data_IF_539474901007
#
_entry.id   IF_539474901007
#
_cell.length_a   1.000
_cell.length_b   1.000
_cell.length_c   1.000
_cell.angle_alpha   90.00
_cell.angle_beta   90.00
_cell.angle_gamma   90.00
#
_symmetry.space_group_name_H-M   'P 1'
#
loop_
_entity.id
_entity.type
_entity.pdbx_description
1 polymer ?
#
# COMPACT_ATOMS: atom_id res chain seq x y z
N UNK A 1 12.50 40.69 18.18
CA UNK A 1 11.15 40.23 17.24
C UNK A 1 10.71 38.79 17.42
N UNK A 2 9.59 38.60 17.60
CA UNK A 2 8.98 37.30 17.81
C UNK A 2 9.36 36.84 16.09
N UNK A 3 9.83 35.45 15.93
CA UNK A 3 9.92 34.55 14.77
C UNK A 3 8.18 34.20 15.09
N UNK A 4 7.62 34.22 13.35
CA UNK A 4 6.61 33.55 13.29
C UNK A 4 6.44 32.46 13.30
N UNK A 5 6.00 31.60 13.94
CA UNK A 5 6.34 29.76 14.11
C UNK A 5 5.25 29.40 12.78
N UNK A 6 6.34 28.17 11.95
CA UNK A 6 5.66 27.55 11.17
C UNK A 6 4.29 26.93 10.81
N UNK A 7 2.85 27.48 10.19
CA UNK A 7 1.96 26.78 10.40
C UNK A 7 1.99 25.20 9.76
N UNK A 8 1.90 24.10 11.24
CA UNK A 8 1.65 22.70 10.86
C UNK A 8 0.50 22.63 9.73
N UNK A 9 0.94 22.36 8.74
CA UNK A 9 -0.14 21.29 7.38
C UNK A 9 -0.77 20.18 8.24
N UNK A 10 -2.21 20.07 8.72
CA UNK A 10 -2.24 18.79 8.98
C UNK A 10 -2.81 18.39 8.28
N UNK A 11 -2.81 18.27 6.80
CA UNK A 11 -3.23 17.90 5.82
C UNK A 11 -2.13 16.32 5.82
N UNK A 12 -2.49 15.18 5.57
CA UNK A 12 -1.40 13.65 5.11
C UNK A 12 -1.54 14.49 3.33
N UNK A 13 -0.28 14.21 3.02
CA UNK A 13 0.59 14.71 1.55
C UNK A 13 -0.37 13.66 1.05
N UNK A 14 -0.85 14.26 -0.15
CA UNK A 14 -1.71 13.11 -1.14
C UNK A 14 -0.98 12.00 -1.72
N UNK A 15 -1.16 11.30 -2.05
CA UNK A 15 0.06 10.06 -2.41
C UNK A 15 -0.49 9.48 -3.48
N UNK A 16 -0.87 10.48 -4.58
CA UNK A 16 -1.47 10.42 -5.45
C UNK A 16 -0.80 8.94 -6.71
N UNK A 17 0.11 8.87 -6.14
CA UNK A 17 1.23 7.94 -7.24
C UNK A 17 1.68 6.49 -6.34
N UNK A 18 0.43 6.12 -5.15
CA UNK A 18 0.89 4.71 -4.64
C UNK A 18 0.08 3.62 -5.48
N UNK A 19 0.56 2.76 -6.66
CA UNK A 19 0.17 1.64 -6.98
C UNK A 19 -0.56 0.68 -5.85
N UNK A 20 -1.21 0.67 -5.61
CA UNK A 20 -2.26 -0.36 -4.73
C UNK A 20 -2.74 -1.22 -5.75
N UNK A 21 -2.14 -2.56 -5.47
CA UNK A 21 -2.49 -3.96 -5.93
C UNK A 21 -2.90 -4.85 -4.93
N UNK A 22 -4.93 -4.89 -4.98
CA UNK A 22 -5.82 -6.03 -4.64
C UNK A 22 -5.14 -7.43 -4.46
N UNK A 23 -5.04 -7.92 -3.60
CA UNK A 23 -4.44 -9.28 -4.49
C UNK A 23 -5.09 -10.32 -3.15
N UNK A 24 -5.71 -11.17 -3.53
CA UNK A 24 -6.02 -12.45 -3.07
C UNK A 24 -5.47 -13.40 -2.90
N UNK A 25 -4.56 -13.82 -1.23
CA UNK A 25 -3.93 -14.81 -0.93
C UNK A 25 -4.47 -16.35 -0.85
N UNK A 26 -6.09 -16.33 -0.62
CA UNK A 26 -6.34 -17.28 -0.26
C UNK A 26 -7.99 -17.41 -0.26
N UNK A 27 -9.30 -18.03 -0.54
CA UNK A 27 -10.42 -18.03 -0.48
C UNK A 27 -10.67 -16.94 0.75
N UNK A 28 -10.82 -16.39 1.82
CA UNK A 28 -10.91 -15.69 3.04
C UNK A 28 -9.88 -14.62 3.19
N UNK A 29 -8.68 -14.52 2.20
CA UNK A 29 -7.92 -13.48 2.20
C UNK A 29 -7.29 -12.54 1.32
N UNK A 30 -7.65 -11.18 1.34
CA UNK A 30 -7.40 -10.15 0.41
C UNK A 30 -6.49 -9.11 1.01
N UNK A 31 -5.34 -8.82 0.14
CA UNK A 31 -4.34 -8.07 1.02
C UNK A 31 -4.18 -6.91 0.01
N UNK A 32 -3.74 -5.28 0.07
CA UNK A 32 -3.85 -4.19 -0.72
C UNK A 32 -2.22 -4.66 -0.49
N UNK A 33 -1.57 -4.93 -1.78
CA UNK A 33 0.06 -4.25 -2.19
C UNK A 33 0.83 -3.46 -2.31
N UNK A 34 2.02 -2.83 -2.45
CA UNK A 34 2.28 -1.63 -2.53
C UNK A 34 3.26 -1.77 -3.75
N UNK A 35 3.89 -2.91 -4.21
CA UNK A 35 4.69 -3.64 -5.43
C UNK A 35 4.45 -4.81 -5.37
N UNK A 36 4.44 -5.08 -6.93
CA UNK A 36 4.31 -6.46 -7.43
C UNK A 36 5.81 -7.46 -7.21
N UNK A 37 6.11 -7.00 -6.28
CA UNK A 37 7.33 -7.98 -6.05
C UNK A 37 6.96 -8.45 -4.94
N UNK A 38 6.24 -8.00 -3.78
CA UNK A 38 6.17 -8.52 -2.54
C UNK A 38 5.25 -9.76 -3.00
N UNK A 39 3.99 -9.78 -4.41
CA UNK A 39 3.24 -10.44 -4.94
C UNK A 39 4.27 -12.12 -4.87
N UNK A 40 5.71 -12.00 -5.54
CA UNK A 40 6.45 -13.38 -5.40
C UNK A 40 6.91 -14.15 -3.96
N UNK A 41 7.20 -13.08 -3.09
CA UNK A 41 7.11 -13.11 -1.90
C UNK A 41 5.76 -14.14 -1.26
N UNK A 42 5.17 -13.83 -1.65
CA UNK A 42 3.56 -14.18 -1.24
C UNK A 42 3.43 -15.34 -1.62
N UNK A 43 3.72 -15.70 -2.92
CA UNK A 43 3.45 -16.57 -3.66
C UNK A 43 4.32 -18.09 -3.25
N UNK A 44 5.36 -17.81 -2.79
CA UNK A 44 6.08 -19.15 -1.92
C UNK A 44 5.29 -19.45 -0.77
N UNK A 45 4.28 -18.69 0.01
CA UNK A 45 3.60 -19.31 1.02
C UNK A 45 2.04 -19.78 0.60
N UNK A 46 1.83 -18.86 -0.73
CA UNK A 46 0.39 -19.11 -1.07
C UNK A 46 0.34 -19.11 -2.22
N UNK A 47 0.64 -20.55 -3.36
CA UNK A 47 1.12 -20.31 -5.02
C UNK A 47 -0.09 -20.06 -5.25
N UNK A 48 -1.21 -20.21 -4.91
CA UNK A 48 -2.71 -19.30 -5.40
C UNK A 48 -3.21 -17.70 -5.74
N UNK A 49 -1.80 -17.10 -4.84
CA UNK A 49 -1.96 -15.93 -4.83
C UNK A 49 -2.49 -15.18 -6.67
N UNK A 50 -3.18 -14.64 -6.43
CA UNK A 50 -3.50 -13.83 -7.73
C UNK A 50 -4.54 -12.51 -7.76
N UNK A 51 -3.74 -11.52 -8.37
CA UNK A 51 -4.27 -10.04 -8.07
C UNK A 51 -5.72 -9.98 -8.58
N UNK A 52 -6.30 -9.64 -7.78
CA UNK A 52 -7.66 -9.28 -7.94
C UNK A 52 -7.84 -7.45 -8.15
N UNK A 53 -8.27 -7.35 -9.31
CA UNK A 53 -8.41 -5.48 -9.43
C UNK A 53 -9.40 -4.91 -8.73
#
# INVERSE_FOLDING_TARGET
MARKKKTLILAEPVRDRLRSYKVRLDARTVITLGNLDALAFWKKRYPLAVIIR
#
